data_IF_866586014691
#
_entry.id   IF_866586014691
#
_cell.length_a   1.000
_cell.length_b   1.000
_cell.length_c   1.000
_cell.angle_alpha   90.00
_cell.angle_beta   90.00
_cell.angle_gamma   90.00
#
_symmetry.space_group_name_H-M   'P 1'
#
loop_
_entity.id
_entity.type
_entity.pdbx_description
1 polymer ?
#
# COMPACT_ATOMS: atom_id res chain seq x y z
N UNK A 1 -10.71 -21.28 -9.00
CA UNK A 1 -11.87 -20.84 -10.02
C UNK A 1 -11.44 -20.17 -11.08
N UNK A 2 -11.26 -20.04 -12.38
CA UNK A 2 -10.79 -19.36 -13.11
C UNK A 2 -11.93 -17.79 -12.85
N UNK A 3 -11.25 -17.01 -12.78
CA UNK A 3 -11.48 -15.36 -12.89
C UNK A 3 -11.27 -15.27 -13.93
N UNK A 4 -12.89 -14.69 -14.40
CA UNK A 4 -13.09 -13.97 -15.89
C UNK A 4 -13.17 -12.37 -16.02
N UNK A 5 -12.11 -12.11 -16.44
CA UNK A 5 -12.12 -10.86 -16.56
C UNK A 5 -13.39 -10.16 -16.79
N UNK A 6 -13.81 -8.83 -16.22
CA UNK A 6 -15.14 -8.23 -16.15
C UNK A 6 -14.31 -7.94 -18.01
N UNK A 7 -15.63 -7.25 -18.91
CA UNK A 7 -15.89 -6.93 -20.00
C UNK A 7 -15.08 -5.62 -20.37
N UNK A 8 -15.22 -4.60 -19.12
CA UNK A 8 -14.48 -3.67 -18.91
C UNK A 8 -13.31 -3.30 -19.27
N UNK A 9 -12.53 -4.62 -18.49
CA UNK A 9 -11.15 -4.47 -18.99
C UNK A 9 -10.54 -5.25 -19.67
N UNK A 10 -11.21 -5.88 -20.20
CA UNK A 10 -10.57 -6.31 -21.57
C UNK A 10 -10.41 -5.97 -22.76
N UNK A 11 -11.76 -4.61 -22.42
CA UNK A 11 -11.87 -3.39 -23.77
C UNK A 11 -11.00 -2.31 -23.41
N UNK A 12 -10.22 -2.25 -22.46
CA UNK A 12 -9.18 -1.58 -22.04
C UNK A 12 -7.85 -1.92 -22.78
N UNK A 13 -7.58 -3.60 -21.76
CA UNK A 13 -6.37 -4.18 -22.81
C UNK A 13 -6.42 -4.28 -24.24
N UNK A 14 -7.42 -4.49 -24.81
CA UNK A 14 -7.22 -4.70 -26.36
C UNK A 14 -7.21 -2.84 -27.04
N UNK A 15 -7.46 -1.98 -26.36
CA UNK A 15 -7.22 -0.77 -26.83
C UNK A 15 -5.82 -0.32 -26.61
N UNK A 16 -5.44 -0.16 -25.66
CA UNK A 16 -3.56 -0.59 -25.09
C UNK A 16 -3.25 -1.23 -26.38
N UNK A 17 -3.45 -2.41 -26.66
CA UNK A 17 -2.66 -3.21 -27.40
C UNK A 17 -2.48 -2.44 -29.21
N UNK A 18 -3.85 -1.91 -29.62
CA UNK A 18 -3.97 -1.51 -30.49
C UNK A 18 -3.20 0.30 -30.59
N UNK A 19 -2.89 1.41 -29.20
CA UNK A 19 -2.27 2.28 -29.16
C UNK A 19 -1.05 1.90 -29.41
N UNK A 20 -0.66 0.23 -28.99
CA UNK A 20 0.83 0.21 -28.56
C UNK A 20 1.80 0.27 -30.33
N UNK A 21 0.35 -0.35 -31.06
CA UNK A 21 0.93 -0.93 -32.49
C UNK A 21 0.71 0.38 -33.53
N UNK A 22 -0.50 0.92 -33.14
CA UNK A 22 -0.98 1.98 -33.96
C UNK A 22 0.09 3.53 -33.69
N UNK A 23 0.20 3.51 -32.74
CA UNK A 23 1.10 4.85 -32.77
C UNK A 23 2.50 4.93 -32.48
N UNK A 24 2.87 3.82 -31.85
CA UNK A 24 4.32 3.64 -31.33
C UNK A 24 5.03 2.13 -32.50
N UNK A 25 4.20 1.50 -33.49
CA UNK A 25 5.10 0.73 -34.61
C UNK A 25 5.63 -0.60 -33.61
N UNK A 26 5.07 -0.93 -32.23
CA UNK A 26 5.48 -2.12 -31.36
C UNK A 26 4.96 -3.14 -31.93
N UNK A 27 5.29 -4.10 -32.03
CA UNK A 27 5.20 -5.80 -32.31
C UNK A 27 4.17 -6.28 -30.95
N UNK A 28 2.84 -6.21 -30.94
CA UNK A 28 2.47 -6.59 -29.38
C UNK A 28 1.98 -8.00 -29.89
N UNK A 29 2.37 -8.85 -31.22
CA UNK A 29 1.87 -10.39 -31.33
C UNK A 29 3.38 -11.01 -30.38
N UNK A 30 4.23 -10.41 -30.62
CA UNK A 30 5.21 -10.91 -29.65
C UNK A 30 5.23 -10.60 -28.46
N UNK A 31 4.79 -9.99 -27.74
CA UNK A 31 4.57 -9.37 -26.37
C UNK A 31 3.89 -10.85 -25.47
N UNK A 32 4.49 -11.26 -24.88
CA UNK A 32 4.64 -12.80 -23.85
C UNK A 32 3.45 -12.10 -22.48
N UNK A 33 2.89 -11.78 -22.74
CA UNK A 33 1.82 -10.98 -21.46
C UNK A 33 0.16 -10.94 -21.86
N UNK A 34 -0.15 -11.04 -21.05
CA UNK A 34 -1.64 -11.74 -20.83
C UNK A 34 -2.12 -10.89 -19.68
N UNK A 35 -3.22 -10.14 -19.92
CA UNK A 35 -4.08 -9.49 -18.81
C UNK A 35 -4.74 -10.58 -17.57
N UNK A 36 -4.40 -10.23 -16.91
CA UNK A 36 -4.68 -10.52 -15.45
C UNK A 36 -5.73 -9.84 -14.25
N UNK A 37 -7.03 -10.40 -13.71
CA UNK A 37 -7.33 -9.93 -13.12
C UNK A 37 -6.59 -9.62 -11.29
N UNK A 38 -5.46 -10.62 -10.78
CA UNK A 38 -4.60 -10.15 -9.95
C UNK A 38 -3.59 -8.73 -10.65
N UNK A 39 -4.13 -7.82 -10.17
CA UNK A 39 -3.03 -6.58 -9.94
C UNK A 39 -1.89 -7.67 -9.11
N UNK A 40 -0.93 -7.97 -9.78
CA UNK A 40 0.16 -7.66 -9.01
C UNK A 40 0.85 -6.53 -9.34
N UNK A 41 0.53 -5.39 -8.29
CA UNK A 41 1.20 -4.54 -8.55
C UNK A 41 2.64 -4.32 -8.13
N UNK A 42 3.28 -5.01 -9.52
CA UNK A 42 4.63 -5.02 -9.15
C UNK A 42 5.80 -4.01 -9.66
N UNK A 43 4.94 -3.24 -10.68
CA UNK A 43 5.25 -1.90 -11.74
C UNK A 43 4.66 -1.05 -11.75
N UNK A 44 3.69 -0.59 -11.19
CA UNK A 44 2.94 1.06 -10.75
C UNK A 44 3.24 1.63 -10.36
N UNK A 45 3.63 2.97 -10.75
CA UNK A 45 3.78 4.00 -9.22
C UNK A 45 2.57 5.04 -8.80
N UNK A 46 2.36 5.23 -8.05
CA UNK A 46 1.25 6.26 -7.92
C UNK A 46 2.10 7.50 -8.71
N UNK A 47 1.19 8.37 -9.51
CA UNK A 47 1.55 9.76 -10.05
C UNK A 47 -0.20 10.19 -9.85
N UNK A 48 0.16 11.49 -9.62
CA UNK A 48 -0.73 12.01 -9.00
C UNK A 48 -1.46 12.93 -10.24
N UNK A 49 -2.22 12.28 -11.17
CA UNK A 49 -3.41 12.51 -12.60
C UNK A 49 -4.36 13.24 -11.87
N UNK A 50 -5.12 13.32 -10.96
CA UNK A 50 -5.98 14.02 -10.40
C UNK A 50 -6.02 14.69 -9.57
N UNK A 51 -6.56 15.99 -9.06
CA UNK A 51 -6.67 17.00 -8.63
C UNK A 51 -6.41 16.38 -6.66
N UNK A 52 -8.20 14.92 -6.87
CA UNK A 52 -7.99 14.45 -5.47
C UNK A 52 -6.93 13.26 -5.30
N UNK A 53 -6.33 13.18 -4.33
CA UNK A 53 -4.68 12.43 -4.10
C UNK A 53 -5.42 10.77 -3.62
N UNK A 54 -6.19 10.87 -3.47
CA UNK A 54 -7.20 9.72 -3.30
C UNK A 54 -7.73 8.78 -4.75
N UNK A 55 -7.70 9.57 -5.61
CA UNK A 55 -8.74 9.45 -7.26
C UNK A 55 -8.33 7.98 -7.47
N UNK A 56 -8.56 7.45 -7.95
CA UNK A 56 -8.29 5.72 -7.99
C UNK A 56 -7.28 5.44 -9.40
N UNK A 57 -7.74 6.70 -10.40
CA UNK A 57 -6.90 7.05 -11.61
C UNK A 57 -5.14 7.51 -11.39
N UNK A 58 -4.94 8.00 -10.17
CA UNK A 58 -3.32 8.07 -9.76
C UNK A 58 -2.39 6.95 -9.55
N UNK A 59 -2.30 5.88 -10.73
CA UNK A 59 -1.55 5.08 -10.61
C UNK A 59 -1.00 4.90 -12.44
N UNK A 60 0.17 5.25 -12.38
CA UNK A 60 0.75 4.92 -13.77
C UNK A 60 1.73 4.03 -13.91
N UNK A 61 2.33 3.16 -14.91
CA UNK A 61 3.21 2.65 -15.49
C UNK A 61 4.17 3.14 -15.67
N UNK A 62 5.58 3.40 -15.44
CA UNK A 62 6.19 4.42 -15.83
C UNK A 62 7.74 3.05 -15.93
N UNK A 63 7.36 3.56 -17.60
CA UNK A 63 8.52 2.19 -18.58
C UNK A 63 9.69 2.75 -18.24
N UNK A 64 10.96 1.85 -17.99
CA UNK A 64 12.59 2.42 -17.57
C UNK A 64 12.30 1.79 -16.07
N UNK A 65 11.85 2.83 -15.29
CA UNK A 65 11.87 3.10 -14.07
C UNK A 65 11.16 1.61 -13.87
N UNK A 66 10.42 0.86 -13.77
CA UNK A 66 9.74 -0.64 -13.59
C UNK A 66 10.74 -1.63 -13.75
N UNK A 67 12.30 -1.16 -14.18
CA UNK A 67 12.64 -2.35 -14.21
C UNK A 67 14.50 -2.22 -12.84
N UNK A 68 13.57 -0.81 -12.14
CA UNK A 68 14.74 -0.53 -10.80
C UNK A 68 14.08 -1.60 -10.03
N UNK A 69 15.11 -2.24 -9.16
CA UNK A 69 14.86 -3.00 -8.31
C UNK A 69 14.55 -2.13 -6.85
N UNK A 70 14.05 -2.97 -5.54
CA UNK A 70 13.66 -2.65 -4.09
C UNK A 70 15.05 -2.48 -3.64
N UNK A 71 15.26 -1.48 -2.97
CA UNK A 71 16.42 -1.20 -1.96
C UNK A 71 15.65 -0.89 -0.53
N UNK A 72 15.75 -1.69 0.54
CA UNK A 72 15.00 -1.16 1.81
C UNK A 72 15.79 0.02 2.54
N UNK A 73 17.14 0.33 2.35
CA UNK A 73 18.32 1.37 3.07
C UNK A 73 18.63 2.06 1.96
N UNK A 74 19.10 1.27 0.80
CA UNK A 74 19.78 2.03 -0.32
C UNK A 74 19.39 2.35 -1.18
N UNK A 75 18.79 3.92 -1.71
CA UNK A 75 17.86 3.87 -2.53
C UNK A 75 18.74 5.16 -3.23
N UNK A 76 19.07 4.80 -4.76
CA UNK A 76 19.47 5.88 -5.48
C UNK A 76 18.70 6.77 -6.69
N UNK A 77 17.63 6.30 -6.46
CA UNK A 77 16.39 6.67 -7.54
C UNK A 77 15.73 7.32 -6.79
N UNK A 78 14.89 8.68 -6.41
CA UNK A 78 14.10 10.14 -6.44
C UNK A 78 13.60 10.27 -7.26
N UNK A 79 12.02 9.72 -7.14
CA UNK A 79 11.08 10.34 -8.04
C UNK A 79 10.63 11.87 -7.36
N UNK A 80 10.74 12.81 -8.22
CA UNK A 80 10.38 14.64 -8.16
C UNK A 80 9.18 14.79 -8.85
N UNK A 81 7.65 14.67 -7.75
CA UNK A 81 6.59 14.94 -8.84
C UNK A 81 6.63 16.67 -8.21
N UNK A 82 6.44 17.65 -9.06
CA UNK A 82 6.06 19.01 -8.28
C UNK A 82 4.48 19.51 -8.32
N UNK A 83 3.73 18.57 -9.22
CA UNK A 83 1.96 18.26 -8.18
C UNK A 83 2.24 17.92 -6.77
N UNK A 84 3.16 17.47 -6.43
CA UNK A 84 3.12 17.16 -4.52
C UNK A 84 3.76 18.06 -3.85
N UNK A 85 4.48 18.51 -4.39
CA UNK A 85 5.51 20.33 -3.92
C UNK A 85 4.65 21.17 -3.82
N UNK A 86 3.68 21.33 -4.71
CA UNK A 86 2.78 22.94 -4.72
C UNK A 86 1.45 22.13 -4.68
N UNK A 87 1.13 20.62 -3.99
CA UNK A 87 -0.27 20.36 -4.39
C UNK A 87 -1.34 21.20 -5.07
N UNK A 88 -0.53 21.20 -6.29
CA UNK A 88 -1.73 21.72 -7.51
C UNK A 88 -1.23 20.56 -8.83
N UNK A 89 -2.36 20.25 -9.58
CA UNK A 89 -2.65 19.31 -10.36
C UNK A 89 -2.59 20.47 -11.65
N UNK A 90 -2.03 20.28 -13.13
CA UNK A 90 -2.44 21.32 -14.09
C UNK A 90 -3.74 20.74 -14.82
N UNK A 91 -4.38 21.41 -14.57
CA UNK A 91 -5.80 20.88 -14.94
C UNK A 91 -6.08 20.69 -16.89
N UNK A 92 -6.62 20.02 -16.92
CA UNK A 92 -6.68 19.58 -18.34
C UNK A 92 -8.03 20.56 -18.58
N UNK A 93 -7.79 21.30 -19.53
CA UNK A 93 -8.80 22.11 -20.27
C UNK A 93 -9.96 21.39 -20.85
N UNK A 94 -11.29 21.02 -20.73
CA UNK A 94 -12.09 20.05 -21.75
C UNK A 94 -11.78 20.51 -22.92
N UNK A 95 -11.49 19.12 -23.65
CA UNK A 95 -11.74 19.78 -25.34
C UNK A 95 -10.02 19.99 -26.18
N UNK A 96 -9.11 19.94 -25.25
CA UNK A 96 -7.70 20.92 -25.85
C UNK A 96 -7.17 19.05 -26.59
N UNK A 97 -6.93 19.09 -27.33
CA UNK A 97 -6.10 17.95 -28.32
C UNK A 97 -4.72 18.53 -28.07
N UNK A 98 -4.52 19.54 -27.38
CA UNK A 98 -2.99 19.89 -27.14
C UNK A 98 -2.27 18.72 -25.60
N UNK A 99 -1.31 18.49 -26.22
CA UNK A 99 -0.46 17.63 -24.65
C UNK A 99 -0.71 18.62 -24.06
N UNK A 100 -1.42 18.35 -22.67
CA UNK A 100 -0.71 18.97 -21.65
C UNK A 100 0.75 19.32 -21.22
N UNK A 101 0.75 20.43 -20.84
CA UNK A 101 2.45 19.97 -20.47
C UNK A 101 2.62 19.38 -19.32
N UNK A 102 2.29 18.34 -19.41
CA UNK A 102 2.44 17.61 -17.71
C UNK A 102 4.08 17.81 -17.51
N UNK A 103 4.75 18.14 -16.51
CA UNK A 103 5.77 17.91 -16.02
C UNK A 103 6.23 16.51 -16.30
N UNK A 104 7.60 16.69 -16.63
CA UNK A 104 8.47 15.15 -17.38
C UNK A 104 8.53 14.60 -16.31
N UNK A 105 7.76 13.26 -15.72
CA UNK A 105 8.38 12.77 -14.64
C UNK A 105 10.03 12.36 -14.14
N UNK A 106 10.63 13.17 -13.32
CA UNK A 106 11.84 13.37 -12.96
C UNK A 106 12.33 12.57 -11.79
N UNK A 107 13.60 11.67 -12.64
CA UNK A 107 13.66 11.30 -10.97
C UNK A 107 15.84 12.23 -11.06
N UNK A 108 15.79 11.62 -9.63
CA UNK A 108 17.19 12.19 -9.40
C UNK A 108 17.78 10.89 -8.68
N UNK A 109 19.18 11.43 -9.23
CA UNK A 109 20.44 10.25 -7.94
C UNK A 109 20.79 10.45 -6.60
N UNK A 110 21.36 9.85 -5.86
CA UNK A 110 21.60 10.70 -4.90
C UNK A 110 22.41 12.01 -4.80
N UNK A 111 22.13 13.25 -3.71
CA UNK A 111 22.97 14.08 -3.89
C UNK A 111 24.21 14.05 -2.87
N UNK A 112 24.15 13.08 -2.07
CA UNK A 112 25.40 13.36 -1.31
C UNK A 112 26.65 12.08 -1.16
N UNK A 113 26.01 10.67 -2.40
CA UNK A 113 26.99 10.33 -2.54
C UNK A 113 27.22 10.31 -4.49
N UNK A 114 28.53 9.63 -5.09
CA UNK A 114 28.49 9.11 -6.16
C UNK A 114 28.15 8.07 -6.47
N UNK A 115 27.32 7.14 -7.38
CA UNK A 115 27.05 5.71 -7.54
C UNK A 115 28.00 5.07 -8.65
N UNK A 116 29.15 4.40 -8.67
CA UNK A 116 30.34 3.99 -9.24
C UNK A 116 29.73 3.19 -10.64
N UNK A 117 30.95 3.31 -11.29
CA UNK A 117 29.94 2.50 -12.84
C UNK A 117 30.30 0.79 -12.30
N UNK A 118 28.82 0.13 -13.31
CA UNK A 118 28.39 -1.05 -12.75
C UNK A 118 27.94 -1.58 -11.43
N UNK A 119 27.24 -0.11 -11.35
CA UNK A 119 27.11 -0.82 -9.79
C UNK A 119 25.02 -0.66 -9.83
N UNK A 120 24.61 -1.35 -9.53
CA UNK A 120 22.84 -1.02 -9.53
C UNK A 120 22.35 -0.20 -9.12
N UNK A 121 21.18 0.44 -10.03
CA UNK A 121 20.50 1.29 -9.00
C UNK A 121 19.20 0.58 -9.12
N UNK A 122 18.87 1.24 -7.30
CA UNK A 122 17.67 0.70 -6.36
C UNK A 122 16.99 1.72 -6.23
N UNK A 123 15.55 1.48 -6.43
CA UNK A 123 14.41 2.55 -6.19
C UNK A 123 14.28 1.60 -4.81
N UNK A 124 13.53 2.67 -3.46
CA UNK A 124 12.91 2.14 -2.31
C UNK A 124 11.17 2.34 -2.95
N UNK A 125 10.97 0.85 -2.73
CA UNK A 125 9.10 1.15 -3.83
C UNK A 125 8.58 2.14 -2.41
N UNK A 126 8.84 1.99 -1.22
CA UNK A 126 7.87 2.46 0.01
C UNK A 126 8.49 1.46 1.05
N UNK A 127 8.28 1.95 2.63
CA UNK A 127 7.83 1.53 3.71
C UNK A 127 7.26 0.11 3.69
N UNK A 128 7.91 -0.71 3.26
CA UNK A 128 7.20 -2.33 3.28
C UNK A 128 6.89 -3.13 4.22
N UNK A 129 6.42 -4.01 4.87
CA UNK A 129 7.20 -5.20 5.51
C UNK A 129 6.97 -6.90 4.35
N UNK A 130 7.82 -7.42 4.97
CA UNK A 130 8.20 -8.66 3.77
C UNK A 130 6.87 -9.40 3.64
N UNK A 131 5.62 -9.24 4.57
CA UNK A 131 4.62 -9.60 3.65
C UNK A 131 4.18 -8.81 3.00
N UNK A 132 4.20 -7.69 2.55
CA UNK A 132 3.49 -6.64 1.36
C UNK A 132 4.19 -6.85 0.34
N UNK A 133 5.74 -7.07 0.38
CA UNK A 133 6.45 -7.34 -0.77
C UNK A 133 6.62 -8.53 -1.49
N UNK A 134 6.36 -9.56 -0.30
CA UNK A 134 5.68 -11.25 -1.09
C UNK A 134 4.45 -11.19 -1.79
N UNK A 135 3.26 -10.86 -1.05
CA UNK A 135 2.12 -10.33 -1.69
C UNK A 135 1.91 -9.51 -3.20
N UNK A 136 2.68 -8.51 -3.42
CA UNK A 136 2.60 -7.19 -4.44
C UNK A 136 3.58 -7.44 -4.85
N UNK A 137 4.90 -7.91 -4.60
CA UNK A 137 5.93 -7.71 -5.62
C UNK A 137 6.70 -8.99 -5.64
N UNK A 138 6.08 -10.15 -4.97
CA UNK A 138 6.57 -11.89 -5.43
C UNK A 138 8.17 -11.74 -4.41
N UNK A 139 8.77 -11.04 -3.48
CA UNK A 139 9.90 -11.16 -3.07
C UNK A 139 9.90 -10.27 -1.53
N UNK A 140 11.02 -10.80 -1.03
CA UNK A 140 11.40 -10.40 0.47
C UNK A 140 12.66 -9.90 1.03
N UNK A 141 12.72 -8.69 1.13
CA UNK A 141 13.96 -8.49 1.90
C UNK A 141 14.78 -9.11 2.96
N UNK A 142 16.31 -8.95 2.20
CA UNK A 142 16.69 -10.57 3.18
C UNK A 142 16.88 -9.68 4.73
N UNK A 143 16.78 -10.66 5.59
CA UNK A 143 17.21 -10.92 7.21
C UNK A 143 17.63 -11.71 7.81
N UNK A 144 18.97 -10.71 7.74
CA UNK A 144 20.04 -11.68 8.74
C UNK A 144 20.07 -11.86 9.92
N UNK A 145 20.35 -12.70 10.74
CA UNK A 145 20.53 -13.43 12.37
C UNK A 145 21.09 -12.15 12.75
N UNK A 146 20.04 -11.90 13.78
CA UNK A 146 20.31 -10.91 14.76
C UNK A 146 19.70 -9.69 14.33
N UNK A 147 19.46 -9.34 13.02
CA UNK A 147 19.47 -7.99 12.27
C UNK A 147 17.76 -6.88 12.95
N UNK A 148 16.82 -7.77 13.47
CA UNK A 148 15.87 -7.35 14.21
C UNK A 148 16.51 -7.11 15.70
N UNK A 149 17.07 -7.49 16.85
CA UNK A 149 17.56 -7.75 17.49
C UNK A 149 18.65 -6.05 17.59
N UNK A 150 19.15 -5.91 16.41
CA UNK A 150 20.21 -5.11 16.13
C UNK A 150 19.70 -3.71 15.69
N UNK A 151 17.97 -3.78 15.54
CA UNK A 151 17.31 -2.22 15.38
C UNK A 151 17.48 -2.38 13.43
N UNK A 152 18.43 -3.02 12.89
CA UNK A 152 18.80 -3.04 11.71
C UNK A 152 17.82 -3.41 10.47
N UNK A 153 16.76 -4.09 10.96
CA UNK A 153 15.49 -4.51 10.31
C UNK A 153 14.46 -4.59 10.74
N UNK A 154 13.23 -3.49 10.59
CA UNK A 154 11.98 -2.94 10.79
C UNK A 154 11.10 -4.72 10.49
N UNK A 155 11.48 -5.64 12.15
CA UNK A 155 10.37 -6.55 11.97
C UNK A 155 9.22 -6.37 12.26
N UNK A 156 8.19 -7.33 12.00
CA UNK A 156 6.51 -6.77 12.30
C UNK A 156 6.23 -8.42 12.47
N UNK A 157 5.24 -8.67 12.99
CA UNK A 157 4.33 -9.71 13.40
C UNK A 157 3.00 -9.24 13.48
N UNK A 158 2.18 -10.50 12.66
CA UNK A 158 0.69 -9.89 12.49
C UNK A 158 0.39 -10.74 13.98
N UNK A 159 -1.04 -10.44 14.21
CA UNK A 159 -1.26 -10.93 15.19
C UNK A 159 -2.86 -11.00 15.06
N UNK A 160 -3.51 -11.28 14.17
CA UNK A 160 -4.90 -10.98 13.66
C UNK A 160 -5.39 -12.16 14.19
N UNK A 161 -4.90 -13.62 14.54
CA UNK A 161 -5.77 -14.63 14.45
C UNK A 161 -5.92 -14.54 16.06
N UNK A 162 -4.81 -14.30 16.81
CA UNK A 162 -4.34 -13.95 18.63
C UNK A 162 -6.19 -13.05 18.95
N UNK A 163 -5.72 -11.79 18.43
CA UNK A 163 -7.14 -10.81 18.44
C UNK A 163 -8.53 -11.65 17.91
N UNK A 164 -8.70 -11.76 16.94
CA UNK A 164 -9.94 -12.50 16.53
C UNK A 164 -10.55 -13.84 17.82
N UNK A 165 -9.27 -14.56 18.07
CA UNK A 165 -9.78 -15.65 19.13
C UNK A 165 -9.95 -14.44 20.85
N UNK A 166 -8.72 -13.24 20.83
CA UNK A 166 -9.63 -12.35 22.07
C UNK A 166 -11.16 -12.28 21.75
N UNK A 167 -11.34 -11.69 20.56
CA UNK A 167 -12.95 -11.42 20.52
C UNK A 167 -13.86 -12.31 21.05
N UNK A 168 -13.68 -13.29 19.78
CA UNK A 168 -14.54 -14.39 20.09
C UNK A 168 -14.58 -15.22 21.69
N UNK A 169 -13.73 -14.72 22.67
CA UNK A 169 -13.96 -15.04 23.84
C UNK A 169 -14.65 -14.33 24.06
N UNK A 170 -14.96 -13.02 24.19
CA UNK A 170 -15.85 -12.12 25.03
C UNK A 170 -17.35 -12.74 24.73
N UNK A 171 -17.72 -13.70 23.58
CA UNK A 171 -19.08 -14.33 23.94
C UNK A 171 -20.26 -13.30 23.49
N UNK A 172 -21.33 -13.38 24.23
CA UNK A 172 -22.24 -12.82 23.86
C UNK A 172 -22.16 -11.15 22.79
N UNK A 173 -20.88 -10.49 23.24
CA UNK A 173 -20.71 -9.27 23.01
C UNK A 173 -19.59 -8.95 21.51
N UNK A 174 -19.43 -10.29 21.21
CA UNK A 174 -18.39 -10.50 20.21
C UNK A 174 -18.58 -9.65 18.95
N UNK A 175 -20.37 -9.98 18.58
CA UNK A 175 -20.49 -9.57 17.48
C UNK A 175 -20.89 -7.49 17.24
N UNK A 176 -20.88 -7.02 18.50
CA UNK A 176 -20.47 -5.53 19.20
C UNK A 176 -19.20 -5.27 18.67
N UNK A 177 -18.39 -5.64 19.54
CA UNK A 177 -16.94 -5.17 19.13
C UNK A 177 -16.32 -5.32 17.72
N UNK A 178 -16.74 -6.46 17.20
CA UNK A 178 -16.37 -6.97 15.95
C UNK A 178 -16.65 -5.12 14.62
N UNK A 179 -18.52 -5.13 14.94
CA UNK A 179 -19.45 -4.32 14.27
C UNK A 179 -18.52 -2.83 14.51
N UNK A 180 -18.12 -2.83 15.86
CA UNK A 180 -17.55 -1.17 16.28
C UNK A 180 -16.26 -1.14 15.60
N UNK A 181 -15.23 -2.05 15.79
CA UNK A 181 -14.11 -2.22 15.04
C UNK A 181 -14.29 -1.98 13.37
N UNK A 182 -15.12 -2.72 12.53
CA UNK A 182 -15.20 -2.37 11.23
C UNK A 182 -15.76 -0.91 10.87
N UNK A 183 -16.51 -0.35 11.46
CA UNK A 183 -17.48 1.08 11.49
C UNK A 183 -16.16 1.97 11.64
N UNK A 184 -15.24 1.66 12.54
CA UNK A 184 -14.29 2.69 12.42
C UNK A 184 -13.21 2.46 12.11
N UNK A 185 -13.10 1.34 10.83
CA UNK A 185 -11.91 0.87 9.86
C UNK A 185 -10.79 0.57 10.94
N UNK A 186 -10.95 0.02 12.54
CA UNK A 186 -9.76 -0.69 13.26
C UNK A 186 -9.64 -1.65 13.43
N UNK A 187 -10.45 -2.99 12.47
CA UNK A 187 -10.84 -3.86 12.26
C UNK A 187 -9.96 -4.32 11.19
N UNK A 188 -8.53 -5.75 11.47
CA UNK A 188 -8.16 -5.91 11.18
C UNK A 188 -6.50 -4.90 10.84
N UNK A 189 -5.74 -5.79 10.07
CA UNK A 189 -4.63 -5.41 10.00
C UNK A 189 -3.98 -4.74 11.82
N UNK A 190 -3.89 -5.96 12.47
CA UNK A 190 -3.27 -6.06 13.95
C UNK A 190 -1.93 -6.77 13.88
N UNK A 191 -1.20 -5.58 13.94
CA UNK A 191 0.67 -6.06 14.03
C UNK A 191 1.42 -5.31 15.30
N UNK A 192 2.16 -6.06 15.40
CA UNK A 192 3.86 -5.72 16.76
C UNK A 192 4.70 -5.37 15.60
N UNK A 193 5.81 -4.18 15.66
CA UNK A 193 6.34 -4.13 15.49
C UNK A 193 7.83 -3.72 16.15
N UNK A 194 9.10 -4.58 16.01
CA UNK A 194 10.43 -4.52 16.75
C UNK A 194 11.00 -2.97 16.42
N UNK A 195 10.73 -2.08 16.16
CA UNK A 195 11.60 -0.55 15.96
C UNK A 195 10.45 0.62 15.41
N UNK A 196 10.71 1.29 16.13
CA UNK A 196 11.54 1.78 17.50
C UNK A 196 11.11 1.10 18.43
N UNK A 197 12.31 0.67 19.18
CA UNK A 197 11.94 0.14 20.56
C UNK A 197 11.83 1.11 21.28
N UNK A 198 10.77 0.26 22.73
CA UNK A 198 10.87 -0.93 22.73
C UNK A 198 9.71 -1.08 21.67
N UNK A 199 9.58 -3.03 21.38
CA UNK A 199 8.45 -3.47 20.68
C UNK A 199 7.13 -3.26 20.81
N UNK A 200 6.51 -2.73 20.08
CA UNK A 200 4.96 -1.66 20.27
C UNK A 200 3.82 -2.04 19.22
N UNK A 201 2.55 -1.97 19.74
CA UNK A 201 1.49 -2.33 18.83
C UNK A 201 1.40 -1.09 17.74
N UNK A 202 0.92 -1.34 16.75
CA UNK A 202 0.15 -1.08 15.59
C UNK A 202 -1.05 -0.27 16.31
N UNK A 203 -1.72 1.29 16.06
CA UNK A 203 -2.14 1.82 16.24
C UNK A 203 -3.87 1.20 16.27
N UNK A 204 -3.89 0.22 15.47
CA UNK A 204 -5.38 -0.51 15.57
C UNK A 204 -5.52 -1.40 16.28
N UNK A 205 -3.93 -2.11 16.34
CA UNK A 205 -4.00 -3.30 17.89
C UNK A 205 -4.36 -2.48 18.80
N UNK A 206 -3.69 -1.35 19.34
CA UNK A 206 -3.95 -0.17 20.87
C UNK A 206 -5.78 -0.22 20.58
N UNK A 207 -6.09 -0.07 19.56
CA UNK A 207 -7.82 0.73 19.37
C UNK A 207 -8.26 -0.64 19.78
N UNK A 208 -8.19 -2.12 18.82
CA UNK A 208 -8.75 -3.54 19.43
C UNK A 208 -8.89 -3.48 20.75
N UNK A 209 -7.45 -3.39 21.70
CA UNK A 209 -7.22 -4.06 22.94
C UNK A 209 -8.07 -3.04 24.28
N UNK A 210 -7.90 -1.32 23.32
CA UNK A 210 -8.10 -0.92 24.21
C UNK A 210 -10.22 -1.24 24.52
N UNK A 211 -11.14 -1.40 23.36
CA UNK A 211 -12.10 -2.06 23.02
C UNK A 211 -12.72 -2.81 24.21
N UNK A 212 -11.61 -3.95 23.57
CA UNK A 212 -11.73 -5.20 24.71
C UNK A 212 -11.58 -5.44 26.16
N UNK A 213 -10.83 -4.15 26.62
CA UNK A 213 -10.39 -4.24 27.88
C UNK A 213 -11.80 -3.23 28.55
N UNK A 214 -11.99 -2.09 27.70
CA UNK A 214 -13.21 -1.18 28.02
C UNK A 214 -14.51 -2.02 28.21
N UNK A 215 -14.72 -3.59 27.70
CA UNK A 215 -16.18 -4.25 27.37
C UNK A 215 -16.09 -5.09 28.62
N UNK A 216 -15.00 -5.76 28.96
CA UNK A 216 -14.94 -7.28 29.65
C UNK A 216 -15.30 -7.46 30.57
N UNK A 217 -16.03 -6.58 31.46
CA UNK A 217 -17.20 -6.37 32.45
C UNK A 217 -18.59 -6.24 31.74
N UNK A 218 -18.77 -6.18 30.60
CA UNK A 218 -19.80 -6.27 30.25
C UNK A 218 -20.87 -7.29 29.59
N UNK A 219 -20.16 -8.41 29.79
CA UNK A 219 -20.54 -9.59 29.24
C UNK A 219 -21.82 -10.02 29.32
N UNK A 220 -22.77 -9.16 30.09
CA UNK A 220 -24.11 -10.37 30.88
C UNK A 220 -25.36 -8.56 31.27
N UNK A 221 -24.15 -7.78 30.70
CA UNK A 221 -25.32 -6.56 30.84
C UNK A 221 -25.48 -5.28 29.81
N UNK A 222 -26.37 -5.37 29.10
CA UNK A 222 -26.37 -4.55 28.06
C UNK A 222 -26.26 -2.65 28.46
N UNK A 223 -26.79 -2.59 29.61
CA UNK A 223 -26.55 -1.18 30.39
C UNK A 223 -25.41 -0.74 30.47
N UNK A 224 -25.20 0.59 29.80
CA UNK A 224 -23.64 1.26 29.97
C UNK A 224 -22.94 0.81 28.49
N UNK A 225 -23.35 -0.16 27.81
CA UNK A 225 -22.13 -0.80 26.96
C UNK A 225 -21.95 0.79 25.98
N UNK A 226 -23.13 1.47 25.03
CA UNK A 226 -22.93 2.44 24.12
C UNK A 226 -22.39 3.76 24.93
N UNK A 227 -22.67 4.02 26.15
CA UNK A 227 -21.99 5.51 27.00
C UNK A 227 -20.12 4.93 26.72
N UNK A 228 -19.51 3.29 27.12
CA UNK A 228 -18.35 2.98 26.99
C UNK A 228 -17.79 3.27 25.28
N UNK A 229 -18.50 3.00 24.44
CA UNK A 229 -18.13 2.65 23.31
C UNK A 229 -18.18 4.49 22.96
N UNK A 230 -18.71 4.88 23.30
CA UNK A 230 -18.80 6.52 22.52
C UNK A 230 -17.63 7.18 23.81
N UNK A 231 -17.12 7.00 24.75
CA UNK A 231 -16.11 7.35 25.27
C UNK A 231 -14.64 6.58 24.66
N UNK A 232 -15.18 5.60 24.13
CA UNK A 232 -13.95 5.04 23.49
C UNK A 232 -13.42 5.27 22.46
N UNK A 233 -14.34 6.10 21.49
CA UNK A 233 -14.25 6.59 20.23
C UNK A 233 -13.60 8.06 20.46
N UNK A 234 -13.86 8.51 20.91
CA UNK A 234 -13.14 9.83 21.61
C UNK A 234 -11.82 9.94 21.69
N UNK A 235 -11.36 8.73 22.14
CA UNK A 235 -10.18 8.85 22.60
C UNK A 235 -9.21 7.82 22.09
N UNK A 236 -9.52 7.07 20.80
CA UNK A 236 -8.97 6.08 20.08
C UNK A 236 -8.91 7.37 18.35
#
# INVERSE_FOLDING_TARGET
MLDVMDDLDTQRWERLLEWLRDKHGMDTDALHVEPRQVSVNTRCIYYRLRQNRSDPDNFALCPILDFSNHGPDDTHIFPVVESDIWDVTIPRAPGSLRRAKTDPFVFFGPSDRSVPEGEELLLKYGAHSNRFLFVEYGFVNSCDEGAIESGKFAGEVDVQELIEELVERTGPIKSLIKSTLEETGYWGEWTIHSTPEPAHPSWRLIAALRLLCALQGFADTSQGIESIISVWEKVT
#
